data_IF_601965341585
#
_entry.id   IF_601965341585
#
_cell.length_a   1.000
_cell.length_b   1.000
_cell.length_c   1.000
_cell.angle_alpha   90.00
_cell.angle_beta   90.00
_cell.angle_gamma   90.00
#
_symmetry.space_group_name_H-M   'P 1'
#
loop_
_entity.id
_entity.type
_entity.pdbx_description
1 polymer ?
#
# COMPACT_ATOMS: atom_id res chain seq x y z
N UNK A 1 21.18 14.35 -4.27
CA UNK A 1 19.27 13.86 -5.06
C UNK A 1 18.79 15.49 -3.48
N UNK A 2 17.88 15.79 -3.86
CA UNK A 2 16.94 16.79 -3.32
C UNK A 2 16.02 15.66 -2.67
N UNK A 3 15.92 15.86 -1.02
CA UNK A 3 14.78 15.21 -0.53
C UNK A 3 13.29 15.68 -0.83
N UNK A 4 12.13 14.44 -1.49
CA UNK A 4 10.99 14.72 -1.94
C UNK A 4 10.27 14.79 -0.66
N UNK A 5 9.94 16.06 0.06
CA UNK A 5 9.03 16.10 1.65
C UNK A 5 7.60 14.64 1.45
N UNK A 6 7.28 14.98 0.51
CA UNK A 6 6.31 13.57 0.01
C UNK A 6 6.66 12.23 0.27
N UNK A 7 7.25 11.69 -0.78
CA UNK A 7 8.05 10.60 -1.00
C UNK A 7 8.86 10.34 0.90
N UNK A 8 9.31 11.29 1.74
CA UNK A 8 9.53 11.02 2.59
C UNK A 8 8.38 10.64 4.18
N UNK A 9 7.45 11.47 4.24
CA UNK A 9 6.11 11.29 4.68
C UNK A 9 5.39 10.28 4.32
N UNK A 10 5.34 9.11 2.59
CA UNK A 10 5.31 8.50 2.84
C UNK A 10 5.85 7.13 3.05
N UNK A 11 7.41 7.12 3.61
CA UNK A 11 8.38 6.41 4.01
C UNK A 11 7.94 6.36 5.35
N UNK A 12 8.23 7.28 5.86
CA UNK A 12 7.51 7.36 7.39
C UNK A 12 6.55 6.85 8.13
N UNK A 13 5.53 6.83 7.53
CA UNK A 13 4.09 6.21 7.38
C UNK A 13 3.98 4.66 7.30
N UNK A 14 4.40 4.79 6.04
CA UNK A 14 4.87 3.09 6.20
C UNK A 14 5.91 2.55 7.29
N UNK A 15 6.58 2.84 7.62
CA UNK A 15 7.66 2.52 8.59
C UNK A 15 6.74 2.69 10.13
N UNK A 16 5.76 3.66 10.75
CA UNK A 16 4.83 3.30 11.31
C UNK A 16 3.84 2.10 11.33
N UNK A 17 3.30 1.74 10.07
CA UNK A 17 2.56 0.45 10.40
C UNK A 17 3.72 -0.47 10.44
N UNK A 18 4.50 -0.85 9.73
CA UNK A 18 5.21 -1.90 9.64
C UNK A 18 5.47 -2.36 11.25
N UNK A 19 6.14 -1.08 11.93
CA UNK A 19 6.46 -1.49 13.41
C UNK A 19 5.22 -1.54 14.45
N UNK A 20 3.96 -1.16 13.95
CA UNK A 20 2.34 -1.80 14.13
C UNK A 20 2.14 -3.75 14.45
N UNK A 21 2.74 -3.84 13.13
CA UNK A 21 2.79 -5.27 13.13
C UNK A 21 4.05 -5.94 13.21
N UNK A 22 4.76 -5.52 13.96
CA UNK A 22 6.53 -6.53 14.39
C UNK A 22 7.43 -6.17 12.87
N UNK A 23 7.02 -5.96 12.27
CA UNK A 23 7.65 -5.85 11.00
C UNK A 23 7.21 -7.18 9.61
N UNK A 24 6.36 -8.26 10.60
CA UNK A 24 5.71 -9.08 9.84
C UNK A 24 4.88 -8.52 8.81
N UNK A 25 5.41 -9.08 7.45
CA UNK A 25 4.37 -8.96 6.08
C UNK A 25 3.19 -9.70 6.26
N UNK A 26 3.42 -11.27 6.51
CA UNK A 26 2.35 -11.81 6.95
C UNK A 26 0.73 -11.40 7.56
N UNK A 27 1.54 -10.78 9.02
CA UNK A 27 0.72 -9.81 9.74
C UNK A 27 -0.53 -8.77 9.36
N UNK A 28 0.74 -7.96 8.26
CA UNK A 28 0.28 -6.89 7.61
C UNK A 28 -0.91 -7.28 6.52
N UNK A 29 -0.59 -8.45 5.94
CA UNK A 29 -1.47 -8.63 4.61
C UNK A 29 -2.72 -9.12 5.33
N UNK A 30 -2.69 -9.48 6.53
CA UNK A 30 -3.77 -10.06 7.42
C UNK A 30 -4.55 -9.18 7.69
N UNK A 31 -3.77 -7.99 7.98
CA UNK A 31 -4.78 -7.06 9.23
C UNK A 31 -5.26 -6.07 7.53
N UNK A 32 -4.79 -6.10 6.21
CA UNK A 32 -5.72 -5.53 4.72
C UNK A 32 -6.61 -6.59 4.74
N UNK A 33 -5.99 -7.93 4.49
CA UNK A 33 -7.44 -8.32 4.32
C UNK A 33 -8.88 -8.29 5.16
N UNK A 34 -8.51 -8.29 6.60
CA UNK A 34 -9.97 -8.12 7.03
C UNK A 34 -10.73 -6.40 7.00
N UNK A 35 -9.32 -5.55 6.99
CA UNK A 35 -10.28 -4.16 6.49
C UNK A 35 -10.89 -4.44 5.15
N UNK A 36 -10.20 -4.98 4.44
CA UNK A 36 -11.14 -5.55 2.69
C UNK A 36 -12.38 -5.89 2.88
N UNK A 37 -12.33 -6.91 3.65
CA UNK A 37 -13.82 -7.66 4.13
C UNK A 37 -14.74 -6.35 4.92
N UNK A 38 -14.21 -5.52 5.76
CA UNK A 38 -15.19 -4.66 6.68
C UNK A 38 -15.35 -3.18 5.40
N UNK A 39 -14.44 -3.20 4.53
CA UNK A 39 -15.10 -2.26 3.59
C UNK A 39 -15.20 -2.67 2.21
N UNK A 40 -15.82 -3.99 2.09
CA UNK A 40 -16.19 -4.37 0.71
C UNK A 40 -16.95 -3.70 0.29
N UNK A 41 -17.64 -2.71 0.04
CA UNK A 41 -18.87 -1.78 -0.33
C UNK A 41 -17.70 -0.58 -1.27
N UNK A 42 -17.02 -0.16 -0.20
CA UNK A 42 -15.93 0.61 -0.98
C UNK A 42 -14.61 0.16 -2.02
N UNK A 43 -14.81 -0.89 -2.23
CA UNK A 43 -13.78 -1.30 -3.00
C UNK A 43 -14.07 -1.08 -4.28
N UNK A 44 -13.47 -0.72 -5.14
CA UNK A 44 -13.33 -0.58 -6.93
C UNK A 44 -13.26 -2.10 -7.23
N UNK A 45 -14.09 -2.41 -8.06
CA UNK A 45 -14.57 -3.99 -8.77
C UNK A 45 -12.90 -3.88 -9.71
N UNK A 46 -12.89 -5.15 -9.86
CA UNK A 46 -11.25 -5.51 -10.62
C UNK A 46 -11.36 -4.30 -11.66
N UNK A 47 -10.34 -3.82 -11.62
CA UNK A 47 -9.82 -2.58 -12.65
C UNK A 47 -9.38 -3.23 -13.81
N UNK A 48 -10.86 -3.58 -15.39
CA UNK A 48 -10.47 -4.41 -16.52
C UNK A 48 -9.49 -4.00 -17.23
N UNK A 49 -8.44 -2.90 -16.88
CA UNK A 49 -7.02 -2.91 -17.47
C UNK A 49 -5.92 -2.88 -16.34
N UNK A 50 -5.23 -3.93 -16.36
CA UNK A 50 -3.71 -3.84 -15.81
C UNK A 50 -2.96 -2.41 -16.38
N UNK A 51 -2.60 -1.43 -15.27
CA UNK A 51 -1.48 -0.74 -15.83
C UNK A 51 -0.12 -1.53 -15.89
N UNK A 52 0.30 -1.51 -17.46
CA UNK A 52 1.48 -1.78 -18.02
C UNK A 52 2.22 -0.82 -17.92
N UNK A 53 3.70 -0.70 -17.02
CA UNK A 53 4.29 0.64 -17.55
C UNK A 53 4.93 0.13 -18.76
N UNK A 54 4.60 1.48 -19.74
CA UNK A 54 5.68 1.29 -20.55
C UNK A 54 6.95 1.46 -20.19
N UNK A 55 7.95 1.06 -20.85
CA UNK A 55 9.48 1.52 -20.52
C UNK A 55 9.73 2.05 -21.86
N UNK A 56 9.50 3.85 -21.93
CA UNK A 56 10.03 4.93 -22.82
C UNK A 56 11.26 4.29 -22.79
N UNK A 57 11.94 4.22 -24.43
CA UNK A 57 13.39 4.35 -24.54
C UNK A 57 13.98 5.60 -25.00
#
# INVERSE_FOLDING_TARGET
>A
MKKDKAIEDIRKTRRKISRQFGHDTKALIAHYKELQKKYADRLVAEPSGVYVPTASK
#
